data_IF_124721415117
#
_entry.id   IF_124721415117
#
_cell.length_a   1.000
_cell.length_b   1.000
_cell.length_c   1.000
_cell.angle_alpha   90.00
_cell.angle_beta   90.00
_cell.angle_gamma   90.00
#
_symmetry.space_group_name_H-M   'P 1'
#
loop_
_entity.id
_entity.type
_entity.pdbx_description
1 polymer ?
#
# COMPACT_ATOMS: atom_id res chain seq x y z
N UNK A 1 36.21 18.85 -0.93
CA UNK A 1 35.45 17.99 -1.96
C UNK A 1 34.21 18.45 -2.90
N UNK A 2 34.63 18.43 -4.21
CA UNK A 2 33.63 19.07 -4.83
C UNK A 2 31.88 18.78 -4.60
N UNK A 3 30.95 19.25 -4.86
CA UNK A 3 30.02 18.73 -4.70
C UNK A 3 28.58 17.79 -5.61
N UNK A 4 29.73 17.41 -6.59
CA UNK A 4 29.44 16.55 -7.60
C UNK A 4 29.93 15.17 -6.99
N UNK A 5 31.04 14.54 -6.59
CA UNK A 5 31.39 13.78 -5.59
C UNK A 5 30.61 13.30 -4.33
N UNK A 6 29.97 14.10 -3.47
CA UNK A 6 29.25 13.85 -2.58
C UNK A 6 27.67 13.09 -2.93
N UNK A 7 27.41 13.45 -3.77
CA UNK A 7 26.09 12.67 -4.45
C UNK A 7 26.52 11.50 -5.12
N UNK A 8 27.59 11.23 -6.34
CA UNK A 8 27.96 10.14 -6.52
C UNK A 8 28.19 8.95 -5.14
N UNK A 9 28.77 9.86 -3.94
CA UNK A 9 29.03 8.61 -3.38
C UNK A 9 28.06 8.31 -2.81
N UNK A 10 27.01 9.27 -2.08
CA UNK A 10 25.94 9.22 -1.69
C UNK A 10 25.24 7.91 -2.40
N UNK A 11 24.68 8.00 -3.56
CA UNK A 11 24.12 7.10 -4.36
C UNK A 11 24.30 5.58 -4.11
N UNK A 12 25.89 5.55 -4.69
CA UNK A 12 26.60 4.63 -4.65
C UNK A 12 26.03 3.89 -3.34
N UNK A 13 26.58 4.44 -2.02
CA UNK A 13 26.36 3.81 -0.70
C UNK A 13 24.73 3.41 -0.43
N UNK A 14 23.67 3.87 -1.11
CA UNK A 14 22.72 3.44 -1.09
C UNK A 14 21.78 2.27 -2.25
N UNK A 15 22.69 2.47 -3.06
CA UNK A 15 22.82 1.10 -4.29
C UNK A 15 23.41 0.01 -3.57
N UNK A 16 24.21 0.16 -3.17
CA UNK A 16 25.06 -0.69 -2.17
C UNK A 16 24.98 -1.59 -1.16
N UNK A 17 23.86 -0.67 -0.40
CA UNK A 17 22.70 -0.91 0.71
C UNK A 17 21.72 -1.66 0.09
N UNK A 18 21.09 -1.28 -0.66
CA UNK A 18 20.08 -2.13 -1.39
C UNK A 18 20.34 -3.60 -1.64
N UNK A 19 21.09 -3.84 -2.63
CA UNK A 19 21.67 -4.87 -3.64
C UNK A 19 22.33 -5.98 -2.20
N UNK A 20 22.99 -5.68 -1.61
CA UNK A 20 23.81 -6.40 -0.76
C UNK A 20 23.39 -6.45 0.79
N UNK A 21 22.75 -6.02 1.38
CA UNK A 21 21.81 -6.00 2.34
C UNK A 21 20.37 -6.31 2.77
N UNK A 22 19.51 -4.80 2.39
CA UNK A 22 18.08 -4.91 1.93
C UNK A 22 17.99 -6.49 1.40
N UNK A 23 17.70 -6.41 -0.24
CA UNK A 23 17.46 -7.11 -0.86
C UNK A 23 17.27 -9.01 -0.54
N UNK A 24 19.30 -8.86 -0.16
CA UNK A 24 19.21 -10.00 0.19
C UNK A 24 18.85 -11.15 1.35
N UNK A 25 18.35 -9.96 2.47
CA UNK A 25 18.14 -10.53 3.44
C UNK A 25 16.08 -10.92 3.10
N UNK A 26 15.30 -10.21 2.41
CA UNK A 26 14.29 -10.82 2.04
C UNK A 26 14.34 -11.91 1.40
N UNK A 27 15.07 -12.03 0.29
CA UNK A 27 15.14 -12.96 -0.28
C UNK A 27 15.98 -14.63 0.13
N UNK A 28 16.50 -14.66 1.07
CA UNK A 28 16.86 -15.35 2.17
C UNK A 28 15.92 -16.00 3.15
N UNK A 29 15.74 -14.54 3.67
CA UNK A 29 14.51 -15.48 5.18
C UNK A 29 13.16 -15.15 4.68
N UNK A 30 12.57 -14.43 3.64
CA UNK A 30 11.06 -14.06 3.92
C UNK A 30 10.07 -15.15 3.15
N UNK A 31 10.92 -15.73 2.04
CA UNK A 31 10.73 -17.29 1.08
C UNK A 31 10.22 -18.12 2.09
N UNK A 32 8.56 -18.42 1.92
CA UNK A 32 7.73 -19.10 2.82
C UNK A 32 7.79 -20.91 1.67
N UNK A 33 8.16 -21.68 2.35
CA UNK A 33 7.68 -23.30 0.98
C UNK A 33 6.71 -23.18 1.51
N UNK A 34 5.55 -23.07 2.08
CA UNK A 34 4.15 -23.02 2.37
C UNK A 34 3.40 -22.26 1.17
N UNK A 35 3.97 -21.12 0.36
CA UNK A 35 3.45 -20.23 -1.26
C UNK A 35 3.67 -19.21 -0.33
N UNK A 36 3.88 -17.92 -1.29
CA UNK A 36 3.85 -16.57 -0.77
C UNK A 36 5.44 -16.46 0.33
N UNK A 37 5.17 -15.54 1.07
CA UNK A 37 5.74 -15.11 2.26
C UNK A 37 5.33 -15.31 3.69
N UNK A 38 6.49 -15.88 4.33
CA UNK A 38 6.24 -15.74 5.99
C UNK A 38 6.00 -14.69 6.53
N UNK A 39 4.67 -14.57 7.37
CA UNK A 39 3.91 -13.47 7.79
C UNK A 39 4.83 -12.61 9.15
N UNK A 40 6.04 -13.34 9.31
CA UNK A 40 7.18 -12.61 10.51
C UNK A 40 7.94 -13.56 10.38
N UNK A 41 9.30 -12.47 11.10
CA UNK A 41 10.49 -13.01 11.14
C UNK A 41 10.83 -12.84 12.50
N UNK A 42 11.48 -13.59 13.42
CA UNK A 42 12.67 -13.34 14.82
C UNK A 42 13.48 -12.03 14.09
N UNK A 43 13.64 -11.62 15.31
CA UNK A 43 14.91 -10.81 15.10
C UNK A 43 16.04 -11.60 14.92
N UNK A 44 16.48 -12.49 14.71
CA UNK A 44 18.02 -13.22 14.32
C UNK A 44 17.54 -13.79 12.78
N UNK A 45 16.40 -13.45 12.32
CA UNK A 45 16.07 -13.59 11.12
C UNK A 45 15.23 -15.14 11.03
N UNK A 46 15.08 -15.91 11.86
CA UNK A 46 14.64 -17.04 11.89
C UNK A 46 12.74 -17.16 11.39
N UNK A 47 12.32 -17.61 10.37
CA UNK A 47 10.66 -17.91 10.05
C UNK A 47 10.23 -18.20 11.34
N UNK A 48 8.94 -17.42 11.52
CA UNK A 48 7.65 -17.85 12.28
C UNK A 48 6.83 -18.50 11.70
N UNK A 49 6.84 -19.91 11.20
CA UNK A 49 6.15 -20.87 10.98
C UNK A 49 4.52 -20.15 10.66
N UNK A 50 4.31 -20.06 11.92
CA UNK A 50 2.63 -20.13 12.13
C UNK A 50 2.39 -18.56 11.91
N UNK A 51 2.94 -17.82 11.56
CA UNK A 51 2.40 -16.04 12.08
C UNK A 51 1.29 -15.89 10.72
N UNK A 52 0.49 -15.47 11.27
CA UNK A 52 -0.66 -14.72 10.05
C UNK A 52 -0.18 -13.61 9.40
N UNK A 53 -0.49 -14.20 7.74
CA UNK A 53 0.47 -13.29 6.73
C UNK A 53 -0.43 -12.24 6.34
N UNK A 54 -0.55 -10.72 6.75
CA UNK A 54 -0.84 -9.76 6.74
C UNK A 54 -1.21 -9.05 4.93
N UNK A 55 -1.39 -8.47 4.55
CA UNK A 55 -2.11 -8.30 2.90
C UNK A 55 -1.09 -7.41 2.84
N UNK A 56 -0.95 -6.09 3.42
CA UNK A 56 -0.07 -4.87 3.39
C UNK A 56 1.30 -5.30 3.31
N UNK A 57 1.77 -6.42 4.34
CA UNK A 57 2.89 -6.90 3.69
C UNK A 57 3.23 -7.65 2.86
N UNK A 58 2.58 -8.36 2.26
CA UNK A 58 2.84 -9.23 1.06
C UNK A 58 2.44 -8.41 -0.17
N UNK A 59 1.59 -7.45 -0.01
CA UNK A 59 1.49 -6.49 -1.40
C UNK A 59 3.06 -5.53 -1.46
N UNK A 60 3.11 -4.76 -0.11
CA UNK A 60 4.75 -4.15 -0.15
C UNK A 60 5.80 -4.99 -0.93
N UNK A 61 5.82 -6.36 -0.40
CA UNK A 61 7.17 -7.44 -0.66
C UNK A 61 6.61 -7.54 -2.71
N UNK A 62 5.42 -7.65 -2.67
CA UNK A 62 5.29 -7.65 -4.55
C UNK A 62 5.71 -6.47 -5.10
N UNK A 63 5.46 -5.17 -4.68
CA UNK A 63 6.13 -3.73 -4.81
C UNK A 63 7.47 -3.76 -5.14
N UNK A 64 8.15 -3.91 -3.96
CA UNK A 64 9.76 -3.98 -3.57
C UNK A 64 10.46 -4.31 -4.67
N UNK A 65 9.84 -5.95 -4.75
CA UNK A 65 10.27 -6.69 -5.72
C UNK A 65 10.04 -7.02 -7.42
N UNK A 66 8.69 -5.67 -8.10
CA UNK A 66 8.56 -5.88 -9.15
C UNK A 66 9.40 -4.44 -9.63
N UNK A 67 9.64 -3.47 -9.04
CA UNK A 67 10.55 -2.41 -8.99
C UNK A 67 12.32 -3.13 -9.30
N UNK A 68 12.37 -3.53 -8.13
CA UNK A 68 14.11 -4.18 -8.15
C UNK A 68 14.17 -4.92 -9.15
N UNK A 69 13.45 -5.45 -10.18
CA UNK A 69 13.23 -6.29 -11.13
C UNK A 69 13.72 -5.12 -12.06
N UNK A 70 12.79 -4.21 -12.42
CA UNK A 70 12.95 -2.86 -12.88
C UNK A 70 14.30 -1.99 -13.13
N UNK A 71 14.43 -2.14 -11.76
CA UNK A 71 15.94 -0.99 -11.59
C UNK A 71 17.51 -2.00 -11.72
N UNK A 72 17.24 -3.47 -11.23
CA UNK A 72 18.55 -4.01 -11.20
C UNK A 72 18.64 -5.52 -12.44
N UNK A 73 17.63 -5.39 -13.25
CA UNK A 73 17.17 -6.53 -14.20
C UNK A 73 17.58 -7.89 -14.19
N UNK A 74 17.43 -7.79 -12.31
CA UNK A 74 17.67 -9.42 -11.92
C UNK A 74 16.46 -10.52 -11.84
N UNK A 75 16.97 -11.36 -12.38
CA UNK A 75 15.63 -12.42 -12.83
C UNK A 75 14.81 -13.11 -11.32
N UNK A 76 15.68 -13.08 -10.32
CA UNK A 76 15.71 -13.87 -9.07
C UNK A 76 14.43 -12.43 -8.59
N UNK A 77 14.39 -11.61 -8.75
CA UNK A 77 13.73 -10.36 -7.80
C UNK A 77 12.43 -10.34 -8.95
N UNK A 78 12.25 -11.01 -10.31
CA UNK A 78 11.21 -11.30 -11.20
C UNK A 78 10.45 -12.16 -10.37
N UNK A 79 11.03 -13.48 -10.38
CA UNK A 79 10.48 -14.64 -9.73
C UNK A 79 9.59 -14.17 -8.34
N UNK A 80 10.56 -13.55 -7.66
CA UNK A 80 9.82 -13.33 -6.04
C UNK A 80 8.54 -12.29 -6.42
N UNK A 81 8.53 -11.05 -7.55
CA UNK A 81 7.70 -10.57 -7.55
C UNK A 81 6.69 -11.26 -8.21
N UNK A 82 6.54 -12.16 -9.03
CA UNK A 82 5.58 -13.22 -9.33
C UNK A 82 4.78 -14.22 -8.74
N UNK A 83 5.69 -14.55 -7.65
CA UNK A 83 5.28 -15.31 -6.21
C UNK A 83 4.75 -14.51 -5.28
N UNK A 84 5.08 -13.52 -4.99
CA UNK A 84 4.04 -12.36 -4.19
C UNK A 84 2.69 -12.11 -5.07
N UNK A 85 3.07 -11.75 -6.19
CA UNK A 85 1.59 -11.56 -7.15
C UNK A 85 0.64 -12.72 -6.91
N UNK A 86 1.07 -13.68 -7.26
CA UNK A 86 0.50 -14.83 -7.45
C UNK A 86 -0.28 -15.50 -6.29
N UNK A 87 0.46 -15.09 -4.93
CA UNK A 87 -0.29 -15.35 -3.80
C UNK A 87 -1.31 -14.43 -3.28
N UNK A 88 -0.76 -12.99 -3.62
CA UNK A 88 -1.73 -12.18 -3.30
C UNK A 88 -3.18 -12.28 -4.34
N UNK A 89 -2.88 -12.22 -5.58
CA UNK A 89 -4.32 -12.85 -6.15
C UNK A 89 -5.24 -13.99 -5.62
N UNK A 90 -3.99 -15.24 -5.54
CA UNK A 90 -5.38 -16.23 -4.98
C UNK A 90 -5.54 -16.54 -3.83
N UNK A 91 -4.82 -16.01 -2.56
CA UNK A 91 -5.07 -15.91 -1.25
C UNK A 91 -6.04 -14.80 -0.83
N UNK A 92 -5.55 -13.18 -1.45
CA UNK A 92 -6.00 -12.29 -0.34
C UNK A 92 -7.39 -11.69 -0.99
N UNK A 93 -6.82 -11.77 -2.31
CA UNK A 93 -7.98 -11.28 -3.13
C UNK A 93 -9.91 -11.56 -3.20
N UNK A 94 -10.77 -11.53 -2.74
CA UNK A 94 -11.98 -11.89 -2.21
C UNK A 94 -12.42 -12.39 -3.88
N UNK A 95 -13.04 -13.29 -3.86
CA UNK A 95 -13.38 -13.40 -5.54
C UNK A 95 -14.80 -13.23 -5.33
N UNK A 96 -15.42 -13.25 -3.88
CA UNK A 96 -16.78 -13.20 -3.76
C UNK A 96 -17.39 -11.76 -3.47
N UNK A 97 -16.87 -10.79 -2.95
CA UNK A 97 -17.25 -9.71 -2.63
C UNK A 97 -16.46 -8.51 -2.93
N UNK A 98 -15.51 -8.48 -3.79
CA UNK A 98 -14.35 -7.92 -4.12
C UNK A 98 -13.61 -7.09 -3.01
N UNK A 99 -12.46 -7.02 -3.14
CA UNK A 99 -11.62 -6.17 -2.26
C UNK A 99 -10.28 -7.47 -2.13
N UNK A 100 -9.88 -6.80 -0.34
CA UNK A 100 -8.99 -7.79 -0.23
C UNK A 100 -8.98 -7.95 1.44
N UNK A 101 -8.56 -9.27 1.79
CA UNK A 101 -8.72 -9.83 2.95
C UNK A 101 -7.82 -9.17 4.39
N UNK A 102 -8.04 -8.68 5.44
CA UNK A 102 -6.81 -8.05 6.01
C UNK A 102 -5.61 -9.06 6.28
N UNK A 103 -5.90 -9.98 7.00
CA UNK A 103 -5.30 -11.31 7.12
C UNK A 103 -5.42 -12.97 6.70
N UNK A 104 -4.06 -13.37 6.62
CA UNK A 104 -4.73 -14.73 6.59
C UNK A 104 -3.95 -16.10 7.33
N UNK A 105 -4.92 -16.72 8.13
CA UNK A 105 -3.34 -17.66 8.70
C UNK A 105 -2.30 -18.25 7.54
N UNK A 106 -1.35 -18.86 8.28
CA UNK A 106 -0.34 -19.51 7.84
C UNK A 106 -0.39 -20.81 6.68
N UNK A 107 -1.11 -21.06 6.83
CA UNK A 107 -1.63 -21.93 5.86
C UNK A 107 -2.72 -21.06 4.17
N UNK A 108 -2.87 -19.65 4.61
CA UNK A 108 -3.11 -19.31 3.32
C UNK A 108 -4.58 -19.08 3.19
N UNK A 109 -5.28 -19.12 4.30
CA UNK A 109 -6.80 -19.56 4.99
C UNK A 109 -7.14 -18.07 5.60
N UNK A 110 -8.12 -17.13 4.83
CA UNK A 110 -8.67 -15.90 5.23
C UNK A 110 -9.44 -16.10 6.91
N UNK A 111 -8.56 -15.14 7.72
CA UNK A 111 -8.18 -15.43 9.35
C UNK A 111 -9.30 -13.97 9.71
N UNK A 112 -9.17 -13.09 9.28
CA UNK A 112 -9.53 -11.84 9.29
C UNK A 112 -10.02 -11.32 7.91
N UNK A 113 -11.02 -11.22 7.82
CA UNK A 113 -12.21 -10.96 6.48
C UNK A 113 -12.01 -9.84 6.00
N UNK A 114 -12.06 -8.52 7.33
CA UNK A 114 -12.17 -7.44 7.32
C UNK A 114 -11.56 -6.44 6.29
N UNK A 115 -12.21 -5.62 5.76
CA UNK A 115 -11.60 -5.21 4.44
C UNK A 115 -11.34 -3.81 4.76
N UNK A 116 -10.13 -3.42 4.55
CA UNK A 116 -9.94 -1.89 4.83
C UNK A 116 -9.42 -1.14 3.41
N UNK A 117 -9.33 0.07 3.36
CA UNK A 117 -9.13 0.87 2.11
C UNK A 117 -7.73 0.72 2.44
N UNK A 118 -6.98 1.06 3.06
CA UNK A 118 -5.88 0.78 2.90
C UNK A 118 -5.23 -0.64 2.87
N UNK A 119 -5.44 -1.63 2.95
CA UNK A 119 -4.97 -2.91 2.04
C UNK A 119 -5.07 -2.92 1.08
N UNK A 120 -6.29 -2.64 0.18
CA UNK A 120 -6.35 -2.48 -0.77
C UNK A 120 -6.05 -1.82 -1.59
N UNK A 121 -5.88 -0.31 -1.11
CA UNK A 121 -4.64 0.57 -1.87
C UNK A 121 -3.44 0.13 -1.64
N UNK A 122 -2.59 -0.44 -0.98
CA UNK A 122 -1.32 -1.09 -1.26
C UNK A 122 -1.49 -2.39 -1.81
N UNK A 123 -2.68 -3.23 -2.17
CA UNK A 123 -2.78 -3.99 -2.98
C UNK A 123 -2.87 -3.70 -4.44
N UNK A 124 -3.37 -2.32 -5.03
CA UNK A 124 -3.47 -2.00 -6.29
C UNK A 124 -2.03 -1.33 -6.21
N UNK A 125 -1.15 -0.90 -5.53
CA UNK A 125 0.16 -0.44 -5.36
C UNK A 125 0.85 -1.52 -6.12
N UNK A 126 0.77 -2.68 -5.45
CA UNK A 126 2.09 -3.67 -5.66
C UNK A 126 1.32 -4.50 -7.01
N UNK A 127 -0.19 -4.53 -7.60
CA UNK A 127 -0.33 -5.08 -8.95
C UNK A 127 0.10 -4.01 -9.93
N UNK A 128 -0.41 -2.74 -9.83
CA UNK A 128 0.10 -1.96 -10.35
C UNK A 128 1.59 -1.74 -11.04
N UNK A 129 2.43 -1.71 -9.71
CA UNK A 129 4.10 -1.87 -10.27
C UNK A 129 4.40 -3.04 -10.99
N UNK A 130 4.03 -4.56 -10.35
CA UNK A 130 4.47 -5.76 -11.08
C UNK A 130 3.83 -5.40 -13.05
N UNK A 131 2.81 -4.49 -13.18
CA UNK A 131 2.76 -5.02 -14.04
C UNK A 131 3.38 -4.09 -15.24
N UNK A 132 3.72 -2.82 -14.33
CA UNK A 132 5.10 -2.07 -14.67
C UNK A 132 6.33 -2.87 -15.35
N UNK A 133 6.60 -3.51 -14.48
CA UNK A 133 7.77 -4.44 -13.94
C UNK A 133 7.43 -5.56 -15.54
N UNK A 134 6.42 -6.42 -15.16
CA UNK A 134 6.12 -7.36 -16.27
C UNK A 134 5.26 -7.76 -17.70
N UNK A 135 4.43 -6.72 -17.90
CA UNK A 135 3.08 -6.22 -18.60
C UNK A 135 2.39 -7.41 -18.08
N UNK A 136 1.80 -8.15 -16.78
CA UNK A 136 0.82 -9.24 -16.36
C UNK A 136 -0.27 -8.77 -16.65
N UNK A 137 -1.23 -8.95 -17.68
CA UNK A 137 -2.71 -8.54 -17.81
C UNK A 137 -3.28 -8.56 -16.68
N UNK A 138 -3.04 -9.93 -15.81
CA UNK A 138 -3.92 -10.28 -14.99
C UNK A 138 -3.54 -9.26 -13.31
N UNK A 139 -2.38 -8.66 -13.65
CA UNK A 139 -1.66 -7.89 -12.35
C UNK A 139 -2.60 -6.39 -12.72
N UNK A 140 -2.31 -5.82 -13.76
CA UNK A 140 -3.95 -4.60 -14.26
C UNK A 140 -4.87 -4.95 -14.24
N UNK A 141 -5.67 -6.07 -14.72
CA UNK A 141 -6.84 -6.23 -14.28
C UNK A 141 -7.83 -6.17 -13.05
N UNK A 142 -6.87 -7.46 -11.89
CA UNK A 142 -7.36 -7.34 -10.73
C UNK A 142 -6.74 -5.86 -10.09
N UNK A 143 -5.84 -4.64 -9.96
CA UNK A 143 -5.51 -3.64 -9.92
C UNK A 143 -6.99 -2.76 -9.79
N UNK A 144 -7.19 -2.48 -11.49
CA UNK A 144 -8.73 -2.25 -11.74
C UNK A 144 -9.50 -2.72 -11.21
N UNK A 145 -9.82 -4.03 -10.81
CA UNK A 145 -11.05 -4.37 -10.67
C UNK A 145 -10.83 -3.96 -8.53
N UNK A 146 -9.85 -3.47 -8.10
CA UNK A 146 -9.75 -3.25 -6.55
C UNK A 146 -9.92 -2.25 -6.74
N UNK A 147 -9.85 -0.49 -7.74
CA UNK A 147 -9.93 0.24 -7.53
C UNK A 147 -11.29 0.90 -7.92
N UNK A 148 -12.00 0.16 -8.83
CA UNK A 148 -13.54 0.45 -8.59
C UNK A 148 -13.97 -0.37 -7.41
N UNK A 149 -13.48 -1.13 -6.57
CA UNK A 149 -14.07 -1.80 -5.23
C UNK A 149 -14.32 -0.55 -4.41
N UNK A 150 -13.00 -0.01 -4.18
CA UNK A 150 -13.03 1.25 -3.50
C UNK A 150 -13.40 2.73 -3.91
N UNK A 151 -13.92 2.71 -5.27
CA UNK A 151 -14.92 4.06 -5.76
C UNK A 151 -16.16 3.94 -6.07
N UNK A 152 -16.85 2.26 -6.11
CA UNK A 152 -17.79 2.32 -5.93
C UNK A 152 -18.74 1.97 -4.36
N UNK A 153 -18.01 1.40 -3.03
CA UNK A 153 -17.94 1.22 -1.88
C UNK A 153 -17.58 2.36 -0.73
N UNK A 154 -15.61 2.40 -0.93
CA UNK A 154 -15.52 3.19 -0.16
C UNK A 154 -15.22 4.58 -0.38
N UNK A 155 -15.53 5.07 -1.29
CA UNK A 155 -15.40 6.64 -2.05
C UNK A 155 -16.63 6.90 -0.85
N UNK A 156 -16.51 8.31 -0.44
CA UNK A 156 -17.71 8.83 0.54
C UNK A 156 -17.69 10.25 -1.15
N UNK A 157 -18.94 10.10 -1.55
CA UNK A 157 -19.42 10.80 -2.13
C UNK A 157 -19.85 12.17 -1.53
N UNK A 158 -20.34 12.25 -0.50
CA UNK A 158 -21.05 13.20 0.40
C UNK A 158 -19.69 14.36 0.95
N UNK A 159 -19.12 13.64 1.05
CA UNK A 159 -18.25 14.83 2.37
C UNK A 159 -16.59 14.61 1.54
N UNK A 160 -16.24 14.08 0.74
CA UNK A 160 -15.00 13.22 0.12
C UNK A 160 -14.13 12.27 0.62
N UNK A 161 -13.10 11.63 -0.08
CA UNK A 161 -12.06 10.95 0.72
C UNK A 161 -12.90 9.58 0.61
N UNK A 162 -12.04 8.73 1.40
CA UNK A 162 -12.67 7.50 1.94
C UNK A 162 -13.10 7.04 2.93
N UNK A 163 -13.73 5.76 3.32
CA UNK A 163 -13.71 5.27 4.62
C UNK A 163 -13.43 4.09 5.04
N UNK A 164 -12.19 3.55 6.23
CA UNK A 164 -11.15 3.72 6.17
C UNK A 164 -11.57 1.91 6.20
N UNK A 165 -12.64 1.50 7.03
CA UNK A 165 -12.77 0.22 7.55
C UNK A 165 -14.23 -0.44 7.09
N UNK A 166 -14.22 -1.71 6.15
CA UNK A 166 -15.37 -2.48 6.53
C UNK A 166 -15.37 -3.81 6.63
N UNK A 167 -16.91 -4.56 7.81
CA UNK A 167 -16.37 -5.72 7.38
C UNK A 167 -16.25 -6.74 6.10
N UNK A 168 -16.00 -7.45 6.10
CA UNK A 168 -16.17 -8.81 4.85
C UNK A 168 -17.33 -8.89 3.85
N UNK A 169 -18.59 -8.12 3.99
CA UNK A 169 -19.71 -7.46 3.13
C UNK A 169 -19.72 -6.32 2.82
N UNK A 170 -19.26 -5.66 3.34
CA UNK A 170 -19.08 -3.99 3.25
C UNK A 170 -20.00 -3.35 4.41
N UNK A 171 -19.76 -3.63 5.08
CA UNK A 171 -21.02 -2.94 6.06
C UNK A 171 -20.10 -2.29 7.25
N UNK A 172 -20.57 -1.23 7.74
CA UNK A 172 -20.00 -0.40 9.01
C UNK A 172 -19.23 -1.47 9.91
N UNK A 173 -18.26 -1.16 10.25
CA UNK A 173 -17.78 -2.33 11.46
C UNK A 173 -18.23 -1.72 12.59
N UNK A 174 -18.02 -2.36 13.42
CA UNK A 174 -18.27 -2.06 15.07
C UNK A 174 -17.30 -0.96 15.79
N UNK A 175 -16.16 -1.31 15.05
CA UNK A 175 -15.19 -0.21 14.99
C UNK A 175 -14.47 0.13 14.17
N UNK A 176 -13.58 0.80 14.14
CA UNK A 176 -13.42 2.01 12.87
C UNK A 176 -11.87 2.48 12.93
N UNK A 177 -11.10 2.93 12.33
CA UNK A 177 -9.86 3.59 12.03
C UNK A 177 -8.54 2.26 12.08
N UNK A 178 -7.29 2.87 12.24
CA UNK A 178 -6.21 1.86 11.88
C UNK A 178 -6.22 0.62 12.49
N UNK A 179 -6.25 -0.64 12.00
CA UNK A 179 -6.28 -2.08 12.61
C UNK A 179 -7.67 -2.38 13.17
N UNK A 180 -8.73 -1.53 12.48
CA UNK A 180 -9.89 -1.83 13.27
C UNK A 180 -10.27 -1.48 14.58
N UNK A 181 -9.74 -0.75 15.53
CA UNK A 181 -9.64 -0.50 17.01
C UNK A 181 -9.49 0.60 16.83
N UNK A 182 -9.79 1.98 16.34
CA UNK A 182 -9.67 3.24 16.39
C UNK A 182 -11.64 3.72 16.22
N UNK A 183 -11.79 5.13 16.29
CA UNK A 183 -12.99 5.90 16.21
C UNK A 183 -12.69 6.55 14.89
N UNK A 184 -11.74 6.61 13.95
CA UNK A 184 -11.50 7.56 13.02
C UNK A 184 -12.24 6.93 12.19
N UNK A 185 -12.91 7.13 11.01
CA UNK A 185 -13.88 7.19 9.51
C UNK A 185 -12.73 7.41 8.75
N UNK A 186 -11.86 8.43 8.62
CA UNK A 186 -11.02 8.89 7.51
C UNK A 186 -9.90 9.38 8.66
N UNK A 187 -8.64 8.24 7.77
CA UNK A 187 -7.01 8.83 8.15
C UNK A 187 -6.27 9.51 7.27
N UNK A 188 -5.79 10.29 7.47
CA UNK A 188 -4.58 11.23 6.73
C UNK A 188 -3.69 9.63 6.10
N UNK A 189 -3.49 8.72 6.76
CA UNK A 189 -2.45 7.53 6.19
C UNK A 189 -3.13 6.92 5.44
N UNK A 190 -4.03 6.35 5.36
CA UNK A 190 -5.22 5.68 3.99
C UNK A 190 -5.08 6.79 3.06
N UNK A 191 -5.74 7.77 2.88
CA UNK A 191 -5.58 8.77 1.96
C UNK A 191 -4.05 9.12 1.33
N UNK A 192 -3.39 8.84 2.34
CA UNK A 192 -1.84 9.28 1.28
C UNK A 192 -1.52 8.02 0.63
N UNK A 193 -2.12 6.08 1.10
CA UNK A 193 -1.61 5.53 0.01
C UNK A 193 -2.71 5.17 -1.04
N UNK A 194 -3.85 5.93 -0.28
CA UNK A 194 -4.97 5.82 -1.72
C UNK A 194 -4.50 6.47 -2.74
N UNK A 195 -3.67 7.67 -2.18
CA UNK A 195 -3.08 9.12 -3.62
C UNK A 195 -1.89 7.99 -3.83
N UNK A 196 -0.78 7.59 -3.22
CA UNK A 196 0.21 6.60 -3.83
C UNK A 196 -0.22 5.91 -5.07
N UNK A 197 -1.05 4.79 -4.33
CA UNK A 197 -1.87 3.89 -5.00
C UNK A 197 -2.17 3.89 -6.77
N UNK A 198 -3.16 5.01 -6.45
CA UNK A 198 -3.57 5.62 -7.41
C UNK A 198 -2.86 6.42 -8.66
N UNK A 199 -1.72 7.05 -7.75
CA UNK A 199 -0.65 7.81 -9.01
C UNK A 199 0.40 6.68 -9.55
N UNK A 200 0.15 5.40 -9.14
CA UNK A 200 0.95 4.50 -9.71
C UNK A 200 0.36 3.58 -10.73
N UNK A 201 -0.92 3.22 -10.68
CA UNK A 201 -2.04 2.83 -11.49
C UNK A 201 -2.17 3.66 -12.75
N UNK A 202 -2.33 4.85 -12.34
CA UNK A 202 -2.30 6.12 -13.44
C UNK A 202 -1.41 5.95 -14.17
N UNK A 203 -0.13 5.60 -14.41
CA UNK A 203 0.99 5.66 -14.79
C UNK A 203 0.98 4.70 -15.87
N UNK A 204 0.06 3.17 -15.62
CA UNK A 204 -0.49 2.53 -16.61
C UNK A 204 -1.85 2.42 -17.60
N UNK A 205 -2.69 3.00 -17.10
CA UNK A 205 -4.21 2.87 -17.23
C UNK A 205 -4.48 4.45 -16.81
N UNK A 206 -4.32 4.99 -18.10
CA UNK A 206 -4.53 6.78 -18.31
C UNK A 206 -6.18 6.93 -18.19
N UNK A 207 -7.23 6.09 -17.34
CA UNK A 207 -8.59 6.33 -16.94
C UNK A 207 -8.74 8.05 -16.39
N UNK A 208 -10.35 8.52 -17.02
CA UNK A 208 -10.42 9.73 -16.36
C UNK A 208 -11.00 9.79 -15.29
N UNK A 209 -11.98 9.01 -15.25
CA UNK A 209 -12.27 8.16 -13.57
C UNK A 209 -11.32 8.69 -12.50
N UNK A 210 -10.09 8.18 -12.87
CA UNK A 210 -9.14 7.84 -11.87
C UNK A 210 -8.41 8.89 -11.81
N UNK A 211 -7.75 9.74 -13.12
CA UNK A 211 -7.26 11.61 -13.15
C UNK A 211 -8.60 11.80 -11.83
N UNK A 212 -9.64 12.13 -12.31
CA UNK A 212 -10.46 13.04 -11.78
C UNK A 212 -10.52 12.81 -10.28
N UNK A 213 -10.16 10.96 -9.38
CA UNK A 213 -10.17 10.81 -8.08
C UNK A 213 -8.78 11.08 -7.58
N UNK A 214 -7.70 11.30 -8.59
CA UNK A 214 -6.96 12.00 -8.00
C UNK A 214 -6.77 13.00 -7.96
N UNK A 215 -7.05 13.76 -8.37
CA UNK A 215 -7.44 15.68 -8.13
C UNK A 215 -8.34 15.79 -7.03
N UNK A 216 -9.69 14.92 -6.72
CA UNK A 216 -10.46 15.21 -5.37
C UNK A 216 -9.12 14.67 -4.19
N UNK A 217 -8.56 13.69 -4.14
CA UNK A 217 -7.44 13.16 -3.32
C UNK A 217 -6.96 14.38 -2.76
N UNK A 218 -6.14 15.00 -3.98
CA UNK A 218 -5.59 15.95 -3.69
C UNK A 218 -6.06 16.82 -2.99
N UNK A 219 -7.22 17.49 -3.22
CA UNK A 219 -7.91 18.88 -2.81
C UNK A 219 -8.19 18.34 -1.39
N UNK A 220 -8.54 16.92 -1.10
CA UNK A 220 -8.65 16.37 0.37
C UNK A 220 -7.62 17.02 1.43
N UNK A 221 -6.67 16.17 0.68
CA UNK A 221 -5.16 16.60 1.45
C UNK A 221 -4.65 17.80 1.97
N UNK A 222 -5.24 18.63 0.75
CA UNK A 222 -3.92 19.94 0.95
C UNK A 222 -5.50 20.96 1.97
N UNK A 223 -6.39 20.76 1.48
CA UNK A 223 -7.76 21.71 2.36
C UNK A 223 -8.12 21.47 3.80
N UNK A 224 -8.30 19.86 3.35
CA UNK A 224 -8.83 19.13 4.82
C UNK A 224 -7.62 18.48 5.68
N UNK A 225 -6.45 17.85 5.34
CA UNK A 225 -6.01 17.22 6.05
C UNK A 225 -4.56 18.05 6.76
N UNK A 226 -4.27 19.21 5.63
CA UNK A 226 -2.95 20.13 6.04
C UNK A 226 -3.25 21.05 7.12
N UNK A 227 -3.03 21.42 7.98
CA UNK A 227 -3.04 22.43 8.83
C UNK A 227 -2.12 23.74 8.80
N UNK A 228 -2.36 24.55 8.59
CA UNK A 228 -1.30 25.91 7.34
C UNK A 228 -1.04 26.21 8.64
N UNK A 229 -1.27 26.36 9.83
CA UNK A 229 -0.93 27.06 11.49
C UNK A 229 0.14 26.48 11.72
N UNK A 230 -0.03 25.09 11.71
CA UNK A 230 1.14 24.45 12.28
C UNK A 230 2.58 23.56 11.44
N UNK A 231 1.93 23.76 10.26
CA UNK A 231 2.55 22.94 8.89
C UNK A 231 2.32 21.59 8.90
N UNK A 232 1.80 20.71 9.51
CA UNK A 232 1.72 19.23 10.01
C UNK A 232 0.12 18.88 9.26
N UNK A 233 0.24 17.54 9.10
CA UNK A 233 -0.48 16.90 8.74
C UNK A 233 -1.73 16.79 9.84
N UNK A 234 -2.59 16.78 10.19
CA UNK A 234 -3.87 16.56 10.82
C UNK A 234 -4.21 14.96 10.39
N UNK A 235 -4.17 13.96 11.54
CA UNK A 235 -4.22 12.05 11.57
C UNK A 235 -4.91 11.49 11.51
N UNK A 236 -6.11 11.54 12.02
CA UNK A 236 -7.57 11.15 12.53
C UNK A 236 -8.87 11.94 12.47
N UNK A 237 -9.85 11.83 11.71
CA UNK A 237 -10.97 12.65 11.71
C UNK A 237 -12.18 11.80 11.43
N UNK A 238 -13.66 12.62 11.51
CA UNK A 238 -14.52 11.92 11.35
C UNK A 238 -15.16 12.25 10.64
N UNK A 239 -16.77 11.36 10.05
CA UNK A 239 -17.18 12.08 8.34
C UNK A 239 -16.85 13.34 7.84
N UNK A 240 -16.73 14.24 8.38
CA UNK A 240 -17.00 15.62 8.26
C UNK A 240 -15.60 16.10 8.19
N UNK A 241 -14.61 15.32 8.24
CA UNK A 241 -13.52 15.81 7.99
C UNK A 241 -12.88 16.95 9.34
N UNK A 242 -13.81 16.73 10.75
CA UNK A 242 -13.24 17.32 11.89
C UNK A 242 -11.97 16.18 12.19
N UNK A 243 -11.13 17.11 13.10
CA UNK A 243 -9.86 16.27 13.41
C UNK A 243 -10.63 15.78 14.93
N UNK A 244 -10.05 14.46 15.46
CA UNK A 244 -10.25 13.61 16.37
C UNK A 244 -9.12 13.53 17.54
N UNK A 245 -7.92 14.10 16.96
CA UNK A 245 -6.61 14.03 17.60
C UNK A 245 -6.05 15.22 17.51
N UNK A 246 -5.35 15.32 18.41
CA UNK A 246 -3.94 16.75 18.47
C UNK A 246 -2.60 16.08 18.13
N UNK A 247 -2.20 15.35 17.35
CA UNK A 247 -0.81 14.56 17.47
C UNK A 247 -0.17 15.30 16.34
N UNK A 248 1.24 14.90 16.07
CA UNK A 248 2.05 15.30 14.58
C UNK A 248 2.56 14.22 14.38
N UNK A 249 3.00 13.74 13.23
CA UNK A 249 3.81 12.72 12.74
C UNK A 249 4.73 12.66 11.59
N UNK A 250 6.12 13.28 11.95
CA UNK A 250 6.63 14.18 11.27
C UNK A 250 7.45 13.26 10.38
N UNK A 251 6.91 11.86 9.90
CA UNK A 251 7.42 10.85 9.40
C UNK A 251 6.57 10.95 8.24
N UNK A 252 4.97 11.03 8.43
CA UNK A 252 3.98 11.11 7.65
C UNK A 252 4.03 12.52 6.88
N UNK A 253 3.95 13.24 7.50
CA UNK A 253 4.70 14.90 6.93
C UNK A 253 5.27 14.79 6.02
N UNK A 254 7.13 14.29 6.32
CA UNK A 254 7.45 14.83 4.65
C UNK A 254 7.02 13.59 4.12
N UNK A 255 7.11 12.43 4.12
CA UNK A 255 6.52 11.92 3.19
C UNK A 255 5.31 12.31 2.37
N UNK A 256 4.35 12.58 2.73
CA UNK A 256 3.25 13.17 2.04
C UNK A 256 3.65 14.08 0.80
N UNK A 257 4.87 14.88 1.47
CA UNK A 257 5.58 15.87 0.87
C UNK A 257 6.00 15.70 -0.46
N UNK A 258 6.39 14.68 -0.38
CA UNK A 258 7.05 14.03 -2.10
C UNK A 258 6.20 12.89 -2.71
N UNK A 259 5.27 12.62 -1.96
CA UNK A 259 4.04 11.88 -2.41
C UNK A 259 3.26 12.99 -3.24
N UNK A 260 2.45 14.20 -3.01
CA UNK A 260 1.69 14.90 -3.51
C UNK A 260 2.92 15.60 -4.72
N UNK A 261 4.29 15.99 -4.08
CA UNK A 261 4.52 16.21 -5.57
C UNK A 261 4.80 15.22 -6.65
N UNK A 262 5.00 13.79 -6.67
CA UNK A 262 5.22 13.14 -7.87
C UNK A 262 3.48 13.04 -8.21
N UNK A 263 2.70 13.21 -7.43
CA UNK A 263 1.44 13.34 -8.07
C UNK A 263 0.63 14.03 -9.11
N UNK A 264 1.29 16.00 -8.64
CA UNK A 264 0.80 16.50 -9.34
C UNK A 264 1.11 16.85 -10.78
#
# INVERSE_FOLDING_TARGET
>A
MKASNRKEVFYNEIVKDLKYNILPFWEKYSVDEKGGFYGALAYDGSPVENADKGCVLNARILWTFSIAYQVFKNPQYLNLANRAQQYLIDHFIDKEMGGVYWTLDSRGIPKDKDKQTYGIAFAIYGLSEHYRATQSQKSLDEAIALYYCLENIAFDSENGGYIESFTKDWQKPNRYGYDGDGIASKTMNTHIHVLEAYTNLYQVWKDEGLRKQLSALLNVLIEKVYNPSSHHLMLYFNDAWESLEDIDSYGHDIETAWLINETA
#
